data_IF_131398692772
#
_entry.id   IF_131398692772
#
_cell.length_a   1.000
_cell.length_b   1.000
_cell.length_c   1.000
_cell.angle_alpha   90.00
_cell.angle_beta   90.00
_cell.angle_gamma   90.00
#
_symmetry.space_group_name_H-M   'P 1'
#
loop_
_entity.id
_entity.type
_entity.pdbx_description
1 polymer ?
#
# COMPACT_ATOMS: atom_id res chain seq x y z
N UNK A 1 -4.39 -11.13 -13.83
CA UNK A 1 -5.53 -10.27 -14.14
C UNK A 1 -5.37 -9.03 -13.04
N UNK A 2 -5.25 -9.48 -11.93
CA UNK A 2 -5.30 -8.25 -10.62
C UNK A 2 -4.00 -7.03 -10.59
N UNK A 3 -3.26 -6.99 -11.64
CA UNK A 3 -1.74 -6.18 -11.55
C UNK A 3 -2.52 -5.06 -12.88
N UNK A 4 -3.81 -5.75 -13.83
CA UNK A 4 -4.13 -4.68 -14.27
C UNK A 4 -4.73 -3.08 -14.33
N UNK A 5 -5.59 -3.80 -12.98
CA UNK A 5 -6.96 -2.74 -12.34
C UNK A 5 -5.59 -1.31 -11.52
N UNK A 6 -4.95 -2.03 -10.83
CA UNK A 6 -3.59 -1.21 -10.66
C UNK A 6 -2.99 -0.24 -10.62
N UNK A 7 -2.16 -0.70 -12.30
CA UNK A 7 -1.46 -0.11 -13.38
C UNK A 7 -2.36 0.65 -14.28
N UNK A 8 -3.64 0.27 -14.36
CA UNK A 8 -4.58 1.38 -14.84
C UNK A 8 -5.26 2.91 -14.20
N UNK A 9 -5.25 2.50 -12.91
CA UNK A 9 -5.17 3.54 -12.17
C UNK A 9 -3.91 4.47 -12.03
N UNK A 10 -2.89 3.69 -12.04
CA UNK A 10 -1.66 4.27 -12.35
C UNK A 10 -1.21 4.90 -14.13
N UNK A 11 -1.83 4.38 -14.82
CA UNK A 11 -1.95 5.10 -16.43
C UNK A 11 -3.06 6.38 -15.84
N UNK A 12 -4.41 6.44 -15.09
CA UNK A 12 -4.87 7.16 -15.32
C UNK A 12 -4.52 8.50 -14.73
N UNK A 13 -3.63 8.55 -13.70
CA UNK A 13 -3.04 9.42 -13.09
C UNK A 13 -2.27 9.86 -14.46
N UNK A 14 -0.96 8.80 -14.32
CA UNK A 14 -0.49 9.79 -16.03
C UNK A 14 -0.84 10.41 -16.77
N UNK A 15 -1.86 10.15 -16.89
CA UNK A 15 -2.37 10.59 -18.40
C UNK A 15 -4.07 11.76 -17.70
N UNK A 16 -3.65 12.22 -16.70
CA UNK A 16 -4.74 13.25 -16.46
C UNK A 16 -6.26 13.24 -16.28
N UNK A 17 -6.87 12.02 -16.04
CA UNK A 17 -7.78 11.38 -16.16
C UNK A 17 -8.30 11.36 -14.31
N UNK A 18 -8.23 12.26 -13.70
CA UNK A 18 -8.07 12.37 -12.02
C UNK A 18 -9.60 11.98 -12.11
N UNK A 19 -10.74 12.07 -12.53
CA UNK A 19 -12.36 11.67 -12.09
C UNK A 19 -11.97 9.72 -12.43
N UNK A 20 -11.07 8.93 -13.08
CA UNK A 20 -11.31 8.24 -12.49
C UNK A 20 -10.70 7.70 -12.14
N UNK A 21 -10.10 8.20 -10.65
CA UNK A 21 -9.31 7.42 -9.62
C UNK A 21 -9.80 7.72 -8.60
N UNK A 22 -10.28 6.42 -8.16
CA UNK A 22 -11.14 6.27 -6.67
C UNK A 22 -10.36 7.09 -5.52
N UNK A 23 -10.86 7.56 -4.80
CA UNK A 23 -10.48 8.07 -3.75
C UNK A 23 -10.28 7.44 -2.24
N UNK A 24 -10.67 5.83 -2.12
CA UNK A 24 -10.21 4.68 -1.46
C UNK A 24 -10.26 3.61 -2.17
N UNK A 25 -9.26 2.91 -2.07
CA UNK A 25 -9.09 1.23 -2.89
C UNK A 25 -9.25 0.52 -1.66
N UNK A 26 -9.29 -0.97 -2.36
CA UNK A 26 -9.27 -2.27 -1.61
C UNK A 26 -7.57 -2.58 -1.49
N UNK A 27 -7.42 -3.04 -0.31
CA UNK A 27 -6.14 -3.48 0.44
C UNK A 27 -5.57 -4.53 -0.75
N UNK A 28 -5.97 -5.28 -1.34
CA UNK A 28 -5.11 -5.38 -2.52
C UNK A 28 -4.44 -5.50 -3.77
N UNK A 29 -5.46 -4.07 -4.25
CA UNK A 29 -5.26 -3.35 -5.06
C UNK A 29 -3.76 -2.01 -4.31
N UNK A 30 -4.13 -1.82 -3.58
CA UNK A 30 -2.91 -0.68 -2.66
C UNK A 30 -1.66 -1.16 -2.25
N UNK A 31 -1.73 -3.02 -2.21
CA UNK A 31 -0.53 -3.40 -2.25
C UNK A 31 0.08 -3.66 -3.54
N UNK A 32 -0.87 -3.46 -4.80
CA UNK A 32 0.11 -3.92 -6.03
C UNK A 32 0.35 -2.66 -6.13
N UNK A 33 -0.50 -1.29 -6.07
CA UNK A 33 0.01 0.24 -6.56
C UNK A 33 1.40 0.82 -5.74
N UNK A 34 1.41 -0.09 -4.39
CA UNK A 34 2.71 0.21 -3.87
C UNK A 34 3.69 -0.53 -4.49
N UNK A 35 4.08 -1.48 -5.58
CA UNK A 35 4.57 -2.71 -5.71
C UNK A 35 4.79 -2.05 -7.11
N UNK A 36 3.99 -1.49 -8.04
CA UNK A 36 4.17 -0.98 -9.17
C UNK A 36 4.91 0.85 -8.89
N UNK A 37 4.69 0.83 -8.00
CA UNK A 37 5.23 2.72 -7.68
C UNK A 37 6.79 2.45 -7.06
N UNK A 38 6.95 1.41 -6.24
CA UNK A 38 8.15 1.12 -6.44
C UNK A 38 8.98 0.71 -7.41
N UNK A 39 8.38 -0.03 -8.61
CA UNK A 39 9.42 -0.58 -9.43
C UNK A 39 9.50 0.50 -10.73
N UNK A 40 8.49 1.38 -10.85
CA UNK A 40 8.49 2.29 -11.60
C UNK A 40 9.13 3.56 -11.18
N UNK A 41 9.29 4.05 -9.73
CA UNK A 41 9.76 5.23 -9.29
C UNK A 41 8.67 5.69 -9.73
N UNK A 42 7.82 5.83 -9.37
CA UNK A 42 6.40 6.44 -9.30
C UNK A 42 5.33 7.58 -8.04
N UNK A 43 6.21 6.80 -7.20
CA UNK A 43 5.28 7.49 -6.37
C UNK A 43 5.06 8.68 -6.07
N UNK A 44 5.41 9.06 -6.21
CA UNK A 44 5.36 11.00 -6.34
C UNK A 44 4.53 11.57 -7.09
N UNK A 45 4.01 10.82 -8.33
CA UNK A 45 2.58 11.27 -8.73
C UNK A 45 1.07 10.78 -8.11
N UNK A 46 0.97 9.64 -7.33
CA UNK A 46 -0.23 9.37 -6.59
C UNK A 46 -0.20 10.45 -4.79
N UNK A 47 0.77 11.19 -4.74
CA UNK A 47 0.54 12.31 -3.86
C UNK A 47 -0.49 12.60 -3.57
N UNK A 48 -1.31 13.62 -4.21
CA UNK A 48 -2.86 13.69 -4.33
C UNK A 48 -3.38 12.73 -3.24
N UNK A 49 -3.84 11.35 -3.70
CA UNK A 49 -4.41 10.38 -2.84
C UNK A 49 -4.20 9.43 -2.12
N UNK A 50 -2.41 9.49 -2.03
CA UNK A 50 -2.58 8.67 -0.35
C UNK A 50 -2.59 8.72 0.38
N UNK A 51 -3.01 10.18 0.86
CA UNK A 51 -3.42 10.31 2.34
C UNK A 51 -5.46 9.68 2.44
N UNK A 52 -6.03 9.55 1.67
CA UNK A 52 -7.14 9.13 1.32
C UNK A 52 -6.77 7.48 1.47
N UNK A 53 -6.04 6.81 0.34
CA UNK A 53 -5.88 5.69 0.23
C UNK A 53 -5.74 5.13 1.80
N UNK A 54 -4.88 5.81 2.27
CA UNK A 54 -4.24 5.23 4.02
C UNK A 54 -5.03 5.41 4.58
N UNK A 55 -6.40 5.91 4.88
CA UNK A 55 -6.95 6.68 5.91
C UNK A 55 -7.57 5.21 6.89
N UNK A 56 -6.97 4.96 7.67
CA UNK A 56 -7.45 3.81 8.80
C UNK A 56 -6.20 3.27 9.14
N UNK A 57 -5.12 3.59 8.35
CA UNK A 57 -3.83 2.81 8.38
C UNK A 57 -3.22 2.52 9.80
N UNK A 58 -3.58 2.93 11.01
CA UNK A 58 -2.97 2.61 12.36
C UNK A 58 -4.07 1.22 12.77
N UNK A 59 -4.89 0.96 11.80
CA UNK A 59 -6.34 0.14 12.54
C UNK A 59 -6.01 -1.24 11.45
N UNK A 60 -6.42 -1.15 10.36
CA UNK A 60 -5.65 -1.67 9.03
C UNK A 60 -4.59 -2.29 8.92
N UNK A 61 -3.68 -1.63 9.55
CA UNK A 61 -2.34 -2.48 9.60
C UNK A 61 -2.41 -3.71 10.35
N UNK A 62 -2.15 -3.58 11.41
CA UNK A 62 -2.76 -4.36 12.39
C UNK A 62 -3.95 -5.69 12.51
N UNK A 63 -4.63 -6.06 11.32
CA UNK A 63 -5.18 -6.62 11.01
C UNK A 63 -4.39 -7.89 10.71
N UNK A 64 -4.87 -9.48 11.07
CA UNK A 64 -4.61 -10.54 10.46
C UNK A 64 -4.23 -10.61 8.87
N UNK A 65 -3.53 -11.12 8.11
CA UNK A 65 -3.50 -11.37 6.94
C UNK A 65 -2.72 -9.89 6.35
N UNK A 66 -3.00 -8.65 6.76
CA UNK A 66 -2.33 -7.74 6.21
C UNK A 66 -1.26 -6.70 6.32
N UNK A 67 -0.31 -7.93 6.65
CA UNK A 67 1.00 -7.91 6.82
C UNK A 67 1.67 -6.87 5.38
N UNK A 68 1.68 -7.10 4.40
CA UNK A 68 1.95 -6.23 3.60
C UNK A 68 1.57 -4.47 4.05
N UNK A 69 1.05 -4.12 4.65
CA UNK A 69 0.97 -2.92 5.13
C UNK A 69 2.62 -2.26 5.46
N UNK A 70 3.27 -3.27 6.01
CA UNK A 70 4.85 -2.87 6.37
C UNK A 70 5.82 -2.00 4.82
N UNK A 71 5.45 -3.33 4.03
CA UNK A 71 5.88 -2.49 2.67
C UNK A 71 5.21 -1.01 2.25
N UNK A 72 3.54 -1.31 2.21
CA UNK A 72 3.07 -0.32 2.06
C UNK A 72 3.53 1.10 3.00
N UNK A 73 3.50 1.29 3.99
CA UNK A 73 4.40 2.32 4.37
C UNK A 73 5.08 2.61 4.62
N UNK A 74 6.32 1.66 3.70
CA UNK A 74 7.49 2.01 3.20
C UNK A 74 7.54 2.82 2.49
N UNK A 75 6.98 2.13 1.08
CA UNK A 75 6.72 3.12 0.10
C UNK A 75 6.83 4.07 -0.38
N UNK A 76 5.12 4.86 0.51
CA UNK A 76 4.81 5.76 0.74
C UNK A 76 5.52 6.88 1.74
N UNK A 77 5.99 6.18 2.58
CA UNK A 77 6.67 7.18 3.96
C UNK A 77 6.15 7.46 4.80
N UNK A 78 4.95 6.17 5.82
CA UNK A 78 4.47 6.55 6.89
C UNK A 78 5.29 6.21 7.69
N UNK A 79 6.48 6.71 8.00
CA UNK A 79 7.61 6.03 8.92
C UNK A 79 6.76 5.38 10.32
N UNK A 80 6.05 6.44 10.76
CA UNK A 80 5.29 5.69 12.13
C UNK A 80 4.69 4.28 12.21
N UNK A 81 3.70 4.43 11.17
CA UNK A 81 3.18 2.61 10.79
C UNK A 81 4.16 1.83 10.54
N UNK A 82 5.06 2.35 9.29
CA UNK A 82 6.36 1.32 9.55
C UNK A 82 6.86 0.77 10.87
N UNK A 83 7.28 1.79 11.50
CA UNK A 83 7.95 1.47 12.86
C UNK A 83 7.50 0.54 13.80
N UNK A 84 6.08 1.14 14.10
CA UNK A 84 4.67 0.14 14.72
C UNK A 84 4.57 -1.49 14.21
N UNK A 85 4.81 -0.69 12.97
CA UNK A 85 4.58 -2.66 12.29
C UNK A 85 5.70 -3.43 12.34
N UNK A 86 6.67 -3.29 12.06
CA UNK A 86 8.17 -3.68 12.06
C UNK A 86 8.52 -4.53 13.79
N UNK A 87 8.52 -3.55 14.45
CA UNK A 87 8.21 -3.66 15.99
C UNK A 87 7.28 -4.72 16.52
N UNK A 88 5.63 -4.55 16.11
CA UNK A 88 5.02 -5.74 16.08
C UNK A 88 5.22 -7.02 15.32
N UNK A 89 5.71 -7.26 14.34
CA UNK A 89 5.85 -8.42 13.64
C UNK A 89 7.04 -9.11 14.70
N UNK A 90 8.01 -8.49 14.47
CA UNK A 90 9.41 -8.73 15.68
C UNK A 90 8.60 -9.69 17.01
N UNK A 91 7.78 -9.21 17.45
CA UNK A 91 7.10 -9.91 18.27
C UNK A 91 6.19 -10.83 18.09
N UNK A 92 5.50 -10.52 17.26
CA UNK A 92 4.59 -11.31 17.11
C UNK A 92 4.70 -12.91 15.99
N UNK A 93 6.14 -12.41 15.48
CA UNK A 93 6.43 -13.84 14.35
C UNK A 93 6.62 -15.01 15.32
N UNK A 94 6.16 -16.07 14.40
CA UNK A 94 5.99 -17.35 14.76
C UNK A 94 6.46 -18.35 13.72
N UNK A 95 7.21 -19.12 13.25
CA UNK A 95 7.78 -20.17 12.59
C UNK A 95 6.76 -20.78 13.02
N UNK A 96 5.82 -21.34 11.56
CA UNK A 96 5.51 -22.78 11.47
C UNK A 96 6.13 -24.16 10.95
N UNK A 97 5.76 -25.09 11.35
CA UNK A 97 6.47 -26.11 11.27
C UNK A 97 7.10 -26.06 10.39
N UNK A 98 6.74 -25.71 9.12
CA UNK A 98 7.06 -25.67 7.88
C UNK A 98 8.33 -24.74 7.11
N UNK A 99 8.51 -23.32 8.35
CA UNK A 99 9.25 -22.59 7.96
C UNK A 99 9.05 -21.21 7.31
#
# INVERSE_FOLDING_TARGET
>A
EDDSEALQILLNIAQSKFEDVASALPYPTLVKIAVLCDQYDCVRMTKPWVEDWLRGEEVLSLKPGHENWLFIAWVFGRAKIFDELAIHLIRTIRIDEDG
#
